data_IF_960593137059
#
_entry.id   IF_960593137059
#
_cell.length_a   1.000
_cell.length_b   1.000
_cell.length_c   1.000
_cell.angle_alpha   90.00
_cell.angle_beta   90.00
_cell.angle_gamma   90.00
#
_symmetry.space_group_name_H-M   'P 1'
#
loop_
_entity.id
_entity.type
_entity.pdbx_description
1 polymer ?
#
# COMPACT_ATOMS: atom_id res chain seq x y z
N UNK A 1 4.70 -24.70 -2.44
CA UNK A 1 5.05 -23.17 -1.84
C UNK A 1 3.42 -22.52 -1.66
N UNK A 2 3.45 -22.03 -0.54
CA UNK A 2 2.41 -21.14 -0.22
C UNK A 2 3.08 -19.78 -0.13
N UNK A 3 2.18 -18.64 -0.62
CA UNK A 3 2.18 -17.39 -0.57
C UNK A 3 1.18 -16.85 0.19
N UNK A 4 1.50 -16.46 1.61
CA UNK A 4 0.96 -15.65 2.45
C UNK A 4 0.13 -14.28 1.54
N UNK A 5 -0.91 -13.55 1.95
CA UNK A 5 -1.12 -12.84 2.04
C UNK A 5 -0.80 -11.15 2.24
N UNK A 6 -0.69 -11.70 3.50
CA UNK A 6 0.03 -10.40 4.46
C UNK A 6 1.56 -10.45 4.25
N UNK A 7 2.15 -10.84 2.84
CA UNK A 7 3.60 -10.27 3.18
C UNK A 7 4.04 -9.11 2.14
N UNK A 8 2.63 -8.49 1.81
CA UNK A 8 2.84 -7.08 1.21
C UNK A 8 3.02 -6.06 1.72
N UNK A 9 3.79 -4.90 1.38
CA UNK A 9 3.80 -3.70 2.20
C UNK A 9 4.09 -2.89 1.15
N UNK A 10 2.99 -1.87 0.58
CA UNK A 10 2.95 -0.84 -0.12
C UNK A 10 3.18 0.71 0.16
N UNK A 11 4.46 1.13 -0.31
CA UNK A 11 4.87 2.50 0.33
C UNK A 11 3.96 3.62 -0.74
N UNK A 12 3.68 4.87 -1.14
CA UNK A 12 3.63 5.53 -1.87
C UNK A 12 3.39 7.39 -1.57
N UNK A 13 4.20 8.05 -2.10
CA UNK A 13 4.02 9.37 -1.43
C UNK A 13 4.82 10.47 -2.25
N UNK A 14 4.51 11.53 -1.75
CA UNK A 14 5.69 12.63 -1.92
C UNK A 14 7.16 12.25 -1.09
N UNK A 15 7.91 13.54 -1.29
CA UNK A 15 9.23 13.62 -0.44
C UNK A 15 8.71 14.29 0.96
N UNK A 16 7.00 14.88 0.98
CA UNK A 16 6.88 15.43 2.26
C UNK A 16 6.07 14.31 3.00
N UNK A 17 5.24 13.65 2.58
CA UNK A 17 4.21 12.82 3.22
C UNK A 17 4.68 11.36 2.19
N UNK A 18 4.36 9.97 3.18
CA UNK A 18 4.18 8.89 2.69
C UNK A 18 3.16 8.02 3.71
N UNK A 19 2.73 7.22 2.59
CA UNK A 19 1.66 6.67 3.09
C UNK A 19 1.93 4.96 3.33
N UNK A 20 1.52 4.37 3.54
CA UNK A 20 1.69 2.66 4.02
C UNK A 20 0.51 1.81 3.56
N UNK A 21 0.18 0.85 2.84
CA UNK A 21 -0.58 -0.07 2.41
C UNK A 21 -0.27 -1.79 2.94
N UNK A 22 -1.05 -1.79 3.96
CA UNK A 22 -0.71 -3.11 4.80
C UNK A 22 -1.34 -3.79 4.47
N UNK A 23 -1.11 -5.15 3.95
CA UNK A 23 -2.39 -6.76 3.48
C UNK A 23 -2.97 -7.10 5.09
N UNK A 24 -4.22 -7.47 5.22
CA UNK A 24 -4.79 -8.14 6.13
C UNK A 24 -5.45 -9.07 5.41
N UNK A 25 -5.73 -9.77 6.61
CA UNK A 25 -6.35 -11.13 6.12
C UNK A 25 -8.18 -10.63 5.33
N UNK A 26 -8.26 -9.46 5.38
CA UNK A 26 -9.91 -9.15 5.44
C UNK A 26 -9.85 -8.05 4.29
N UNK A 27 -8.71 -7.23 4.04
CA UNK A 27 -8.29 -6.67 2.95
C UNK A 27 -6.66 -5.90 3.49
N UNK A 28 -7.11 -4.44 3.32
CA UNK A 28 -5.81 -3.67 3.55
C UNK A 28 -6.33 -2.56 4.00
N UNK A 29 -4.97 -2.10 5.09
CA UNK A 29 -5.05 -1.12 5.71
C UNK A 29 -4.12 -0.31 5.33
N UNK A 30 -4.56 1.23 5.24
CA UNK A 30 -4.00 2.17 4.79
C UNK A 30 -3.36 3.23 6.11
N UNK A 31 -2.14 3.36 6.14
CA UNK A 31 -2.01 4.14 7.46
C UNK A 31 -1.22 5.21 6.59
N UNK A 32 -1.90 6.71 7.18
CA UNK A 32 -1.66 7.82 6.64
C UNK A 32 -0.22 8.74 7.18
N UNK A 33 0.18 9.47 6.53
CA UNK A 33 1.29 10.27 7.11
C UNK A 33 1.20 10.44 8.56
N UNK A 34 -0.21 10.55 8.70
CA UNK A 34 -0.23 11.03 10.39
C UNK A 34 -0.24 10.25 11.06
N UNK A 35 -0.69 9.01 10.66
CA UNK A 35 -0.32 7.40 11.71
C UNK A 35 -1.58 7.04 11.82
N UNK A 36 -2.83 7.69 11.11
CA UNK A 36 -4.02 7.54 10.88
C UNK A 36 -4.46 6.13 9.90
N UNK A 37 -5.06 5.13 10.33
CA UNK A 37 -5.28 3.80 9.99
C UNK A 37 -7.19 3.63 9.49
N UNK A 38 -6.82 3.70 7.70
CA UNK A 38 -8.38 3.27 7.55
C UNK A 38 -7.65 1.94 6.72
N UNK A 39 -9.29 1.39 6.43
CA UNK A 39 -9.24 0.08 6.30
C UNK A 39 -10.04 0.31 4.54
N UNK A 40 -9.40 -0.63 4.02
CA UNK A 40 -9.39 -0.31 2.43
C UNK A 40 -10.17 -1.95 1.71
N UNK A 41 -10.60 -1.81 0.80
CA UNK A 41 -10.47 -3.36 0.20
C UNK A 41 -9.89 -2.99 -1.45
N UNK A 42 -9.78 -4.73 -1.61
CA UNK A 42 -8.38 -4.26 -2.77
C UNK A 42 -9.03 -3.46 -4.16
N UNK A 43 -10.33 -3.37 -3.80
CA UNK A 43 -10.49 -2.42 -5.31
C UNK A 43 -10.66 -1.07 -4.86
N UNK A 44 -10.47 -0.46 -4.04
CA UNK A 44 -10.43 0.57 -3.39
C UNK A 44 -8.54 1.15 -3.68
N UNK A 45 -7.92 0.28 -2.82
CA UNK A 45 -6.52 0.44 -3.06
C UNK A 45 -6.02 0.73 -4.51
N UNK A 46 -7.06 -0.37 -5.25
CA UNK A 46 -6.14 -0.35 -6.95
C UNK A 46 -6.68 1.09 -7.33
N UNK A 47 -8.00 1.35 -7.04
CA UNK A 47 -8.20 2.32 -7.75
C UNK A 47 -7.24 3.26 -7.71
N UNK A 48 -6.87 3.16 -6.43
CA UNK A 48 -6.38 4.70 -5.31
C UNK A 48 -4.68 4.56 -5.66
N UNK A 49 -4.05 3.31 -6.35
CA UNK A 49 -2.88 3.21 -6.81
C UNK A 49 -2.70 3.53 -8.28
N UNK A 50 -3.40 3.50 -9.42
CA UNK A 50 -3.74 3.60 -10.20
C UNK A 50 -3.34 4.94 -10.81
N UNK A 51 -3.81 6.24 -10.74
CA UNK A 51 -3.10 7.36 -11.11
C UNK A 51 -1.47 7.56 -10.80
N UNK A 52 -0.87 6.84 -9.79
CA UNK A 52 0.40 6.81 -9.20
C UNK A 52 1.05 5.65 -10.54
N UNK A 53 0.72 4.94 -10.81
CA UNK A 53 1.38 3.54 -11.46
C UNK A 53 1.28 4.64 -13.02
N UNK A 54 0.16 4.71 -13.32
CA UNK A 54 -0.05 5.13 -14.44
C UNK A 54 0.91 6.79 -14.69
N UNK A 55 1.40 7.42 -13.77
CA UNK A 55 2.18 8.67 -14.16
C UNK A 55 1.37 9.86 -14.41
N UNK A 56 0.00 9.34 -14.12
CA UNK A 56 -1.10 10.77 -14.30
C UNK A 56 -0.70 11.63 -13.21
N UNK A 57 -0.74 11.39 -12.12
CA UNK A 57 -0.08 12.36 -11.13
C UNK A 57 1.65 12.43 -10.61
N UNK A 58 2.16 13.25 -10.82
CA UNK A 58 3.44 13.68 -11.35
C UNK A 58 4.34 13.68 -9.43
N UNK A 59 5.31 13.31 -9.55
CA UNK A 59 5.82 13.44 -8.12
C UNK A 59 5.76 12.59 -6.79
N UNK A 60 4.77 11.66 -7.66
CA UNK A 60 4.41 10.31 -6.37
C UNK A 60 5.66 9.51 -6.83
N UNK A 61 5.79 8.71 -5.73
CA UNK A 61 6.69 7.96 -5.59
C UNK A 61 6.62 6.53 -4.91
N UNK A 62 6.26 5.47 -5.43
CA UNK A 62 5.26 4.16 -5.12
C UNK A 62 6.47 3.23 -4.72
N UNK A 63 6.44 2.17 -4.04
CA UNK A 63 7.16 1.17 -3.93
C UNK A 63 6.23 0.25 -3.47
N UNK A 64 6.58 -1.11 -3.67
CA UNK A 64 6.37 -2.64 -3.24
C UNK A 64 7.11 -3.72 -2.45
N UNK A 65 6.73 -4.15 -1.40
CA UNK A 65 7.85 -5.04 -0.87
C UNK A 65 7.24 -5.93 -0.74
N UNK A 66 7.76 -7.06 -0.44
CA UNK A 66 7.21 -8.29 -0.21
C UNK A 66 8.67 -8.89 1.23
N UNK A 67 7.22 -8.86 2.23
CA UNK A 67 8.47 -8.82 4.07
C UNK A 67 7.67 -10.44 4.14
N UNK A 68 7.58 -11.54 3.95
CA UNK A 68 7.61 -12.63 4.19
C UNK A 68 7.42 -12.86 5.42
N UNK A 69 6.42 -13.72 6.06
CA UNK A 69 6.13 -13.64 7.60
C UNK A 69 7.36 -13.99 8.29
N UNK A 70 7.65 -13.88 9.26
CA UNK A 70 9.12 -14.86 9.99
C UNK A 70 8.62 -15.35 11.24
N UNK A 71 8.96 -16.74 10.93
CA UNK A 71 8.17 -17.39 12.35
C UNK A 71 10.00 -17.58 13.73
#
# INVERSE_FOLDING_TARGET
>A
MKLTNDSYVITMGTKNFTESYYKDKDGWIKISAKGNKFRMTAEQLLNHLLPAIAGVKTGLVWNVEYKPEEK
#
